data_IF_166284390091
#
_entry.id   IF_166284390091
#
_cell.length_a   1.000
_cell.length_b   1.000
_cell.length_c   1.000
_cell.angle_alpha   90.00
_cell.angle_beta   90.00
_cell.angle_gamma   90.00
#
_symmetry.space_group_name_H-M   'P 1'
#
loop_
_entity.id
_entity.type
_entity.pdbx_description
1 polymer ?
#
# COMPACT_ATOMS: atom_id res chain seq x y z
N UNK A 1 8.49 11.19 57.75
CA UNK A 1 9.18 9.50 57.46
C UNK A 1 7.82 8.84 56.19
N UNK A 2 7.66 9.47 55.03
CA UNK A 2 8.51 9.90 53.90
C UNK A 2 7.26 8.99 53.53
N UNK A 3 6.26 9.42 52.36
CA UNK A 3 5.34 8.47 51.72
C UNK A 3 6.07 8.21 50.14
N UNK A 4 7.12 7.25 49.94
CA UNK A 4 7.49 6.88 48.46
C UNK A 4 7.32 5.59 48.41
N UNK A 5 7.30 5.22 46.81
CA UNK A 5 7.72 3.79 46.32
C UNK A 5 6.43 3.19 46.33
N UNK A 6 5.41 3.05 45.37
CA UNK A 6 4.80 2.15 44.71
C UNK A 6 4.24 3.08 43.23
N UNK A 7 4.97 3.43 42.64
CA UNK A 7 5.24 3.24 40.99
C UNK A 7 4.93 1.60 40.55
N UNK A 8 4.11 1.43 40.27
CA UNK A 8 3.71 0.09 39.89
C UNK A 8 3.99 0.41 38.09
N UNK A 9 5.63 -0.34 37.56
CA UNK A 9 5.60 -0.32 36.36
C UNK A 9 4.94 -0.94 35.11
N UNK A 10 3.26 -0.71 34.97
CA UNK A 10 3.34 -1.08 33.49
C UNK A 10 3.07 -1.08 32.41
N UNK A 11 4.61 -1.30 32.04
CA UNK A 11 5.35 -1.66 30.62
C UNK A 11 4.12 -2.52 29.86
N UNK A 12 3.66 -1.77 28.92
CA UNK A 12 2.74 -2.48 27.83
C UNK A 12 4.27 -2.68 27.23
N UNK A 13 4.90 -3.88 27.18
CA UNK A 13 5.56 -4.72 26.06
C UNK A 13 4.88 -4.43 24.45
N UNK A 14 5.32 -3.68 24.18
CA UNK A 14 4.79 -3.53 22.24
C UNK A 14 5.95 -4.02 21.97
N UNK A 15 5.43 -5.28 21.40
CA UNK A 15 6.45 -6.17 20.66
C UNK A 15 6.70 -5.85 18.81
N UNK A 16 7.03 -4.63 19.21
CA UNK A 16 7.17 -3.78 17.40
C UNK A 16 8.46 -4.49 17.28
N UNK A 17 8.29 -5.49 16.24
CA UNK A 17 8.97 -5.75 15.37
C UNK A 17 10.08 -4.53 14.74
N UNK A 18 10.97 -4.34 14.77
CA UNK A 18 11.35 -3.38 14.23
C UNK A 18 11.94 -3.56 13.05
N UNK A 19 11.82 -2.83 12.11
CA UNK A 19 12.34 -2.54 10.82
C UNK A 19 13.46 -3.00 10.51
N UNK A 20 14.57 -3.72 11.36
CA UNK A 20 15.85 -4.39 11.27
C UNK A 20 15.54 -6.03 10.68
N UNK A 21 16.37 -6.09 9.71
CA UNK A 21 16.20 -7.21 9.30
C UNK A 21 14.86 -7.26 7.78
N UNK A 22 14.22 -6.60 7.84
CA UNK A 22 13.10 -6.76 6.41
C UNK A 22 13.80 -6.01 5.20
N UNK A 23 14.10 -6.97 4.30
CA UNK A 23 14.35 -6.42 2.69
C UNK A 23 12.66 -6.58 1.96
N UNK A 24 13.10 -4.95 0.98
CA UNK A 24 11.92 -4.57 0.29
C UNK A 24 12.51 -5.56 -1.17
N UNK A 25 12.01 -5.97 -1.87
CA UNK A 25 12.26 -6.92 -2.96
C UNK A 25 10.86 -7.10 -4.29
N UNK A 26 11.76 -6.86 -5.19
CA UNK A 26 10.50 -7.84 -6.18
C UNK A 26 9.83 -9.31 -5.62
N UNK A 27 8.20 -8.95 -6.03
CA UNK A 27 7.90 -10.18 -5.77
C UNK A 27 7.99 -11.61 -6.40
N UNK A 28 7.68 -12.49 -5.90
CA UNK A 28 8.00 -13.69 -6.98
C UNK A 28 6.63 -14.82 -7.04
N UNK A 29 6.60 -15.93 -7.55
CA UNK A 29 5.31 -16.68 -7.84
C UNK A 29 5.36 -17.46 -6.11
N UNK A 30 6.56 -17.64 -5.50
CA UNK A 30 6.26 -18.25 -4.71
C UNK A 30 5.76 -17.55 -3.46
N UNK A 31 5.56 -15.97 -3.54
CA UNK A 31 5.00 -14.87 -2.75
C UNK A 31 3.01 -15.31 -2.63
N UNK A 32 2.89 -15.56 -3.65
CA UNK A 32 1.45 -15.36 -3.86
C UNK A 32 0.43 -15.69 -2.83
N UNK A 33 0.91 -16.89 -2.46
CA UNK A 33 0.33 -17.53 -1.09
C UNK A 33 -0.27 -16.61 0.58
N UNK A 34 0.79 -15.79 0.25
CA UNK A 34 1.16 -15.17 1.48
C UNK A 34 0.57 -13.77 1.09
N UNK A 35 0.86 -13.09 0.12
CA UNK A 35 0.26 -12.00 -0.52
C UNK A 35 -1.52 -11.92 0.01
N UNK A 36 -2.10 -13.39 -1.05
CA UNK A 36 -3.86 -13.78 -0.73
C UNK A 36 -4.41 -13.83 0.55
N UNK A 37 -3.33 -14.34 1.55
CA UNK A 37 -3.73 -14.46 2.74
C UNK A 37 -3.48 -12.74 3.91
N UNK A 38 -2.55 -12.03 3.51
CA UNK A 38 -2.59 -10.74 3.63
C UNK A 38 -4.32 -10.10 3.21
N UNK A 39 -4.28 -10.24 1.63
CA UNK A 39 -5.22 -9.33 0.97
C UNK A 39 -6.47 -10.17 1.62
N UNK A 40 -6.93 -11.29 1.37
CA UNK A 40 -8.28 -11.75 2.31
C UNK A 40 -8.46 -11.38 3.51
N UNK A 41 -7.67 -11.20 4.53
CA UNK A 41 -7.55 -10.58 6.11
C UNK A 41 -8.39 -9.21 5.66
N UNK A 42 -7.79 -8.07 4.97
CA UNK A 42 -7.82 -6.78 4.79
C UNK A 42 -9.29 -6.98 4.23
N UNK A 43 -9.84 -7.42 3.47
CA UNK A 43 -11.42 -7.61 2.64
C UNK A 43 -12.10 -8.25 3.79
N UNK A 44 -11.51 -9.03 4.83
CA UNK A 44 -13.21 -9.35 5.94
C UNK A 44 -12.63 -8.38 7.27
N UNK A 45 -11.73 -7.75 7.72
CA UNK A 45 -11.22 -7.12 8.73
C UNK A 45 -11.47 -5.58 8.21
N UNK A 46 -10.53 -5.02 7.40
CA UNK A 46 -10.05 -4.05 7.11
C UNK A 46 -10.85 -3.10 6.01
N UNK A 47 -10.61 -1.88 5.83
CA UNK A 47 -11.33 -0.78 5.08
C UNK A 47 -9.97 -0.75 3.45
N UNK A 48 -10.72 -1.44 2.41
CA UNK A 48 -9.94 -1.18 1.33
C UNK A 48 -10.74 -0.69 0.58
N UNK A 49 -11.39 0.72 -0.02
CA UNK A 49 -12.33 1.02 -0.68
C UNK A 49 -12.16 0.63 -2.24
N UNK A 50 -11.31 0.12 -2.93
CA UNK A 50 -11.26 -0.30 -4.07
C UNK A 50 -11.49 -1.42 -4.18
N UNK A 51 -11.99 -2.43 -3.08
CA UNK A 51 -12.46 -3.87 -3.44
C UNK A 51 -13.94 -4.06 -3.97
N UNK A 52 -14.81 -2.64 -3.83
CA UNK A 52 -16.40 -3.04 -4.22
C UNK A 52 -16.72 -3.90 -5.13
N UNK A 53 -16.14 -4.52 -5.93
CA UNK A 53 -16.59 -4.89 -7.24
C UNK A 53 -16.46 -6.94 -6.86
N UNK A 54 -15.31 -7.27 -6.23
CA UNK A 54 -15.33 -8.18 -6.29
C UNK A 54 -16.30 -9.11 -5.38
N UNK A 55 -17.39 -9.30 -5.95
CA UNK A 55 -18.13 -10.06 -4.76
C UNK A 55 -17.82 -11.29 -4.47
N UNK A 56 -16.75 -11.73 -4.97
CA UNK A 56 -16.28 -13.20 -4.61
C UNK A 56 -14.59 -12.57 -4.70
N UNK A 57 -14.23 -13.30 -3.18
CA UNK A 57 -12.76 -13.36 -3.04
C UNK A 57 -11.77 -14.04 -3.77
N UNK A 58 -10.61 -13.19 -4.50
CA UNK A 58 -9.61 -13.77 -5.16
C UNK A 58 -9.22 -14.86 -5.12
N UNK A 59 -8.41 -15.97 -5.61
CA UNK A 59 -8.05 -17.15 -5.54
C UNK A 59 -6.27 -16.52 -5.65
N UNK A 60 -5.57 -17.87 -5.73
CA UNK A 60 -4.50 -18.03 -5.95
C UNK A 60 -4.11 -17.99 -7.43
N UNK A 61 -4.57 -18.27 -8.16
CA UNK A 61 -4.48 -17.84 -10.10
C UNK A 61 -4.58 -17.02 -10.02
N UNK A 62 -5.76 -15.98 -9.62
CA UNK A 62 -6.41 -14.44 -9.50
C UNK A 62 -4.86 -13.62 -9.79
N UNK A 63 -4.42 -14.23 -8.21
CA UNK A 63 -3.55 -12.70 -7.85
C UNK A 63 -2.78 -13.34 -8.74
N UNK A 64 -1.97 -14.54 -9.07
CA UNK A 64 -0.57 -14.98 -9.73
C UNK A 64 -0.97 -14.66 -11.42
N UNK A 65 -2.07 -14.23 -11.69
CA UNK A 65 -2.34 -13.35 -12.84
C UNK A 65 -2.12 -11.78 -12.82
N UNK A 66 -2.96 -11.65 -11.97
CA UNK A 66 -2.81 -9.83 -12.18
C UNK A 66 -1.13 -9.63 -11.17
N UNK A 67 -0.13 -10.61 -10.82
CA UNK A 67 0.95 -9.98 -10.46
C UNK A 67 2.01 -10.49 -12.11
N UNK A 68 1.33 -11.61 -12.77
CA UNK A 68 2.48 -11.51 -13.79
C UNK A 68 2.19 -10.63 -14.96
N UNK A 69 0.46 -10.23 -15.02
CA UNK A 69 0.50 -8.87 -15.71
C UNK A 69 0.59 -7.92 -15.84
N UNK A 70 0.84 -7.36 -14.43
CA UNK A 70 1.90 -6.51 -13.83
C UNK A 70 3.64 -6.16 -14.44
N UNK A 71 4.25 -7.46 -14.04
CA UNK A 71 5.21 -7.54 -15.02
C UNK A 71 5.67 -7.53 -15.89
N UNK A 72 4.52 -8.16 -16.91
CA UNK A 72 4.77 -7.96 -18.27
C UNK A 72 4.65 -6.76 -18.84
N UNK A 73 3.76 -5.77 -18.13
CA UNK A 73 3.89 -4.40 -18.07
C UNK A 73 5.31 -3.60 -17.53
N UNK A 74 5.72 -4.16 -17.05
CA UNK A 74 7.02 -3.09 -16.24
C UNK A 74 6.36 -2.38 -14.85
N UNK A 75 5.31 -2.66 -14.54
CA UNK A 75 4.57 -1.93 -13.47
C UNK A 75 4.95 -2.99 -12.32
N UNK A 76 5.86 -1.93 -11.16
CA UNK A 76 6.13 -2.30 -9.72
C UNK A 76 5.54 -3.43 -9.10
N UNK A 77 5.81 -4.40 -8.28
CA UNK A 77 5.33 -5.13 -8.07
C UNK A 77 6.29 -5.81 -6.72
N UNK A 78 6.32 -5.05 -5.32
CA UNK A 78 7.77 -5.16 -4.41
C UNK A 78 6.51 -6.06 -3.14
N UNK A 79 7.45 -7.13 -2.31
CA UNK A 79 6.90 -7.53 -0.96
C UNK A 79 7.98 -7.09 0.09
N UNK A 80 7.53 -6.76 1.28
CA UNK A 80 8.40 -6.29 2.41
C UNK A 80 8.45 -8.08 3.05
N UNK A 81 9.75 -8.96 3.01
CA UNK A 81 10.46 -10.09 3.54
C UNK A 81 11.07 -9.92 4.52
N UNK A 82 10.47 -10.54 5.81
CA UNK A 82 11.49 -10.66 7.08
C UNK A 82 12.14 -12.11 6.94
N UNK A 83 13.07 -12.63 7.02
CA UNK A 83 13.73 -13.59 6.97
C UNK A 83 12.75 -15.09 6.11
N UNK A 84 12.47 -14.81 5.00
CA UNK A 84 11.61 -15.41 4.31
C UNK A 84 9.81 -15.50 3.68
N UNK A 85 9.61 -15.02 4.84
CA UNK A 85 8.41 -14.40 5.22
C UNK A 85 7.96 -12.90 4.56
N UNK A 86 6.78 -13.15 3.85
CA UNK A 86 6.25 -11.71 3.40
C UNK A 86 5.31 -11.23 4.30
N UNK A 87 5.44 -10.44 4.96
CA UNK A 87 4.92 -9.79 5.46
C UNK A 87 4.24 -7.97 5.34
N UNK A 88 4.65 -7.98 4.26
CA UNK A 88 3.37 -6.75 3.42
C UNK A 88 3.99 -6.73 2.00
N UNK A 89 3.26 -6.34 1.41
CA UNK A 89 3.46 -5.89 -0.40
C UNK A 89 2.85 -4.98 -0.94
N UNK A 90 3.18 -4.31 -1.71
CA UNK A 90 2.68 -3.23 -2.74
C UNK A 90 3.15 -2.75 -4.16
N UNK A 91 2.18 -2.73 -4.68
CA UNK A 91 2.02 -2.88 -6.02
C UNK A 91 1.35 -1.31 -6.75
N UNK A 92 1.61 -1.06 -8.46
CA UNK A 92 1.56 -0.21 -8.96
C UNK A 92 0.56 -0.84 -10.23
N UNK A 93 -0.46 -0.21 -10.62
CA UNK A 93 -1.03 -0.37 -12.09
C UNK A 93 -1.72 0.65 -12.73
N UNK A 94 -1.96 0.86 -13.83
CA UNK A 94 -2.48 2.05 -14.95
C UNK A 94 -3.49 2.51 -14.00
N UNK A 95 -2.86 4.06 -14.11
CA UNK A 95 -4.09 4.86 -13.45
C UNK A 95 -5.62 4.46 -14.30
N UNK A 96 -5.52 4.86 -15.48
CA UNK A 96 -6.65 4.69 -16.73
C UNK A 96 -5.99 4.24 -18.20
N UNK A 97 -6.84 3.19 -19.04
CA UNK A 97 -6.27 2.51 -20.20
C UNK A 97 -5.91 3.09 -21.28
N UNK A 98 -6.67 4.86 -21.53
CA UNK A 98 -5.90 5.93 -22.56
C UNK A 98 -5.08 6.19 -22.71
N UNK A 99 -4.15 6.17 -23.49
CA UNK A 99 -2.82 6.80 -24.08
C UNK A 99 -2.50 7.74 -23.13
N UNK A 100 -3.47 9.20 -22.77
CA UNK A 100 -3.08 10.10 -22.42
C UNK A 100 -2.74 9.91 -21.10
N UNK A 101 -2.87 8.85 -20.34
CA UNK A 101 -2.65 8.74 -18.57
C UNK A 101 -1.39 7.89 -18.61
N UNK A 102 -1.07 7.26 -19.78
CA UNK A 102 0.15 5.97 -19.90
C UNK A 102 1.60 6.55 -18.80
N UNK A 103 1.51 7.75 -18.50
CA UNK A 103 2.57 7.96 -17.26
C UNK A 103 1.93 8.29 -16.12
N UNK A 104 0.98 7.80 -15.83
CA UNK A 104 0.37 8.03 -14.23
C UNK A 104 -0.11 6.50 -13.80
N UNK A 105 0.34 5.95 -12.78
CA UNK A 105 -0.19 4.93 -11.74
C UNK A 105 -1.08 5.56 -10.76
N UNK A 106 -1.54 4.35 -10.61
CA UNK A 106 -2.62 4.16 -9.21
C UNK A 106 -1.78 3.07 -8.18
N UNK A 107 -1.61 3.34 -6.99
CA UNK A 107 -1.31 1.93 -5.47
C UNK A 107 -1.81 1.41 -4.90
N UNK A 108 -1.03 0.31 -4.80
CA UNK A 108 -2.11 -0.17 -2.88
C UNK A 108 -0.99 -0.67 -2.09
N UNK A 109 -1.15 -0.40 -1.35
CA UNK A 109 -0.04 -1.11 -0.05
C UNK A 109 -0.65 -1.82 1.11
N UNK A 110 -0.30 -3.17 0.97
CA UNK A 110 -0.85 -4.45 2.28
C UNK A 110 0.15 -4.78 3.18
N UNK A 111 -0.17 -4.33 4.54
CA UNK A 111 0.46 -4.91 5.36
C UNK A 111 -0.60 -5.95 6.52
N UNK A 112 0.67 -6.94 7.11
CA UNK A 112 0.23 -8.08 7.45
C UNK A 112 -0.46 -7.43 8.59
N UNK A 113 -1.62 -7.86 9.17
CA UNK A 113 -2.26 -7.71 10.29
C UNK A 113 -1.14 -7.86 11.35
N UNK A 114 -0.73 -8.38 11.55
CA UNK A 114 0.03 -8.27 13.05
C UNK A 114 1.72 -7.59 13.04
N UNK A 115 2.07 -7.23 11.29
CA UNK A 115 3.03 -6.78 11.35
C UNK A 115 2.72 -4.45 10.96
N UNK A 116 0.91 -4.48 11.37
CA UNK A 116 0.32 -3.32 11.17
C UNK A 116 1.46 -2.31 12.29
N UNK A 117 1.43 -0.98 11.75
CA UNK A 117 2.10 0.40 13.34
C UNK A 117 3.70 -0.03 13.17
N UNK A 118 4.55 -1.13 12.50
CA UNK A 118 5.75 -1.65 12.48
C UNK A 118 6.77 -0.59 11.95
N UNK A 119 6.36 0.08 10.76
CA UNK A 119 6.77 0.78 9.88
C UNK A 119 6.72 0.38 8.76
N UNK A 120 6.31 -1.04 8.47
CA UNK A 120 6.35 -1.38 7.07
C UNK A 120 5.70 -0.73 5.78
N UNK A 121 4.59 0.27 6.17
CA UNK A 121 4.72 0.89 5.35
C UNK A 121 5.55 2.40 4.40
N UNK A 122 6.33 2.78 5.55
CA UNK A 122 7.62 3.59 5.48
C UNK A 122 8.76 2.63 4.83
N UNK A 123 8.62 1.55 4.38
CA UNK A 123 9.54 0.73 3.95
C UNK A 123 9.36 0.30 1.96
N UNK A 124 7.67 -0.10 2.33
CA UNK A 124 7.29 -0.34 1.23
C UNK A 124 6.77 1.38 0.08
N UNK A 125 6.57 1.76 0.69
CA UNK A 125 5.88 3.60 0.32
C UNK A 125 6.94 3.99 -0.79
N UNK A 126 8.12 4.01 -0.21
CA UNK A 126 9.13 5.05 -0.68
C UNK A 126 9.59 4.04 -1.84
N UNK A 127 10.28 2.72 -1.54
CA UNK A 127 10.59 1.78 -2.64
C UNK A 127 9.66 1.58 -3.73
N UNK A 128 8.57 1.28 -3.44
CA UNK A 128 7.58 1.80 -4.61
C UNK A 128 7.79 2.70 -6.02
N UNK A 129 7.48 3.91 -4.79
CA UNK A 129 7.73 5.10 -5.59
C UNK A 129 9.06 5.10 -6.08
N UNK A 130 9.97 4.79 -5.83
CA UNK A 130 11.52 4.34 -6.22
C UNK A 130 11.16 3.81 -7.80
N UNK A 131 10.91 2.34 -7.93
CA UNK A 131 10.58 1.64 -8.58
C UNK A 131 9.80 2.31 -9.78
N UNK A 132 8.62 2.92 -9.48
CA UNK A 132 7.35 3.64 -10.05
C UNK A 132 7.86 4.55 -11.13
N UNK A 133 9.40 5.38 -10.56
CA UNK A 133 10.04 6.70 -11.07
C UNK A 133 11.40 6.15 -11.63
N UNK A 134 11.82 4.77 -11.51
CA UNK A 134 12.58 4.40 -12.66
C UNK A 134 11.98 3.65 -13.36
N UNK A 135 10.75 3.37 -13.64
CA UNK A 135 9.84 2.61 -14.63
C UNK A 135 9.27 3.72 -15.84
N UNK A 136 9.86 4.95 -15.32
CA UNK A 136 9.83 6.40 -16.54
C UNK A 136 7.86 7.05 -15.96
N UNK A 137 7.39 6.27 -14.88
CA UNK A 137 6.01 7.27 -14.22
C UNK A 137 6.15 8.13 -14.05
N UNK A 138 5.26 9.42 -13.88
CA UNK A 138 5.48 11.16 -13.74
C UNK A 138 4.72 10.89 -12.67
N UNK A 139 3.17 10.15 -12.68
CA UNK A 139 2.26 10.52 -11.44
C UNK A 139 1.69 8.97 -10.90
N UNK A 140 1.33 9.80 -9.07
CA UNK A 140 1.11 8.38 -8.22
C UNK A 140 0.17 9.02 -7.59
N UNK A 141 -1.24 8.23 -7.72
CA UNK A 141 -2.09 8.44 -7.38
C UNK A 141 -2.03 7.12 -6.34
N UNK A 142 -3.01 7.74 -4.80
CA UNK A 142 -3.27 6.85 -4.43
C UNK A 142 -5.15 7.30 -3.64
N UNK A 143 -5.66 6.09 -3.52
CA UNK A 143 -7.11 6.32 -3.28
C UNK A 143 -7.30 5.32 -1.55
N UNK A 144 -7.43 6.19 -0.35
CA UNK A 144 -7.69 5.89 0.89
C UNK A 144 -8.69 5.95 1.23
N UNK A 145 -9.03 5.47 2.64
CA UNK A 145 -10.61 5.47 3.54
C UNK A 145 -10.48 6.47 4.38
N UNK A 146 -10.82 7.53 4.13
CA UNK A 146 -11.11 8.83 4.53
C UNK A 146 -10.78 8.81 6.24
N UNK A 147 -11.58 7.38 7.03
CA UNK A 147 -11.20 7.24 8.08
C UNK A 147 -10.00 6.09 8.57
N UNK A 148 -9.38 6.21 7.55
CA UNK A 148 -7.57 5.60 7.67
C UNK A 148 -6.44 6.66 7.90
N UNK A 149 -6.24 7.69 8.71
CA UNK A 149 -5.45 8.80 9.07
C UNK A 149 -4.14 8.17 9.09
N UNK A 150 -3.94 6.89 9.76
CA UNK A 150 -2.05 6.22 9.57
C UNK A 150 -2.27 6.13 7.52
N UNK A 151 -3.05 5.60 7.71
CA UNK A 151 -2.55 5.59 5.79
C UNK A 151 -2.32 6.89 5.36
N UNK A 152 -3.70 8.19 5.36
CA UNK A 152 -2.98 9.02 4.96
C UNK A 152 -2.18 9.98 5.79
N UNK A 153 -1.52 9.82 6.92
CA UNK A 153 -0.54 10.59 7.34
C UNK A 153 0.80 9.58 6.59
N UNK A 154 1.21 8.76 6.30
CA UNK A 154 2.04 7.61 5.54
C UNK A 154 1.88 8.66 4.82
N UNK A 155 1.04 8.66 3.80
CA UNK A 155 1.17 8.81 2.39
C UNK A 155 1.53 10.72 2.00
N UNK A 156 1.10 11.52 3.27
CA UNK A 156 1.84 12.78 3.27
C UNK A 156 2.87 12.95 4.03
N UNK A 157 3.60 12.10 4.69
CA UNK A 157 5.19 12.27 4.98
C UNK A 157 5.99 11.87 3.72
N UNK A 158 5.38 11.24 2.84
CA UNK A 158 6.04 11.13 1.68
C UNK A 158 5.58 11.80 0.60
N UNK A 159 5.16 13.23 0.43
CA UNK A 159 5.22 14.11 -0.14
C UNK A 159 3.71 14.11 -1.20
N UNK A 160 2.68 13.23 -0.63
CA UNK A 160 1.44 13.14 -1.48
C UNK A 160 0.27 14.47 -0.97
N UNK A 161 -0.39 14.94 -1.82
CA UNK A 161 -1.19 15.70 -1.52
C UNK A 161 -2.95 15.41 -1.83
N UNK A 162 -3.78 15.79 -0.95
CA UNK A 162 -4.90 15.72 -1.41
C UNK A 162 -5.48 16.12 -2.62
N UNK A 163 -5.44 15.22 -3.29
CA UNK A 163 -6.56 16.55 -4.67
C UNK A 163 -8.16 15.95 -4.80
N UNK A 164 -8.38 15.00 -3.89
CA UNK A 164 -9.99 14.85 -4.00
C UNK A 164 -10.57 14.45 -2.58
N UNK A 165 -11.92 14.85 -2.61
CA UNK A 165 -12.93 13.84 -1.78
C UNK A 165 -13.91 12.89 -2.01
N UNK A 166 -13.97 11.85 -2.18
CA UNK A 166 -15.06 11.13 -2.43
C UNK A 166 -15.65 10.78 -1.45
N UNK A 167 -17.34 11.87 -1.44
CA UNK A 167 -17.97 11.08 -0.50
C UNK A 167 -18.88 9.98 -0.81
N UNK A 168 -19.21 8.85 0.08
CA UNK A 168 -20.26 7.59 0.05
C UNK A 168 -19.83 6.63 -1.14
N UNK A 169 -18.57 6.73 -1.54
CA UNK A 169 -17.85 5.96 -2.82
C UNK A 169 -17.93 4.44 -2.78
N UNK A 170 -17.62 3.91 -1.79
CA UNK A 170 -17.75 2.39 -1.32
C UNK A 170 -18.96 2.41 -0.23
N UNK A 171 -19.50 0.91 0.22
CA UNK A 171 -20.40 0.43 0.67
C UNK A 171 -19.82 -0.69 1.20
N UNK A 172 -19.85 -0.85 3.00
CA UNK A 172 -18.76 -2.07 3.67
C UNK A 172 -19.40 -2.21 4.74
N UNK A 173 -19.48 -3.32 5.10
CA UNK A 173 -19.95 -3.59 6.48
C UNK A 173 -21.20 -3.08 6.90
N UNK A 174 -22.54 -2.80 6.19
CA UNK A 174 -23.56 -2.69 6.33
C UNK A 174 -23.34 -0.37 6.17
N UNK A 175 -22.43 -0.19 5.50
CA UNK A 175 -22.16 1.48 6.20
C UNK A 175 -21.54 1.98 4.54
N UNK A 176 -21.97 3.46 4.28
CA UNK A 176 -20.87 4.27 3.40
C UNK A 176 -19.35 4.36 3.84
N UNK A 177 -18.35 4.51 2.82
CA UNK A 177 -17.28 4.28 2.89
C UNK A 177 -16.95 5.89 2.11
N UNK A 178 -16.32 6.77 2.77
CA UNK A 178 -15.45 7.99 2.04
C UNK A 178 -13.93 7.62 1.62
N UNK A 179 -13.43 8.24 0.52
CA UNK A 179 -12.17 8.53 0.06
C UNK A 179 -11.52 9.54 -0.56
N UNK A 180 -10.14 9.51 0.27
CA UNK A 180 -9.49 10.47 -0.30
C UNK A 180 -8.74 10.26 -1.51
N UNK A 181 -8.99 10.93 -2.65
CA UNK A 181 -7.43 10.83 -3.61
C UNK A 181 -6.58 11.92 -3.38
N UNK A 182 -5.16 10.80 -3.45
CA UNK A 182 -4.04 11.32 -3.05
C UNK A 182 -2.96 11.51 -4.16
N UNK A 183 -2.26 12.60 -4.67
CA UNK A 183 -1.21 12.92 -5.76
C UNK A 183 -0.10 12.71 -5.42
N UNK A 184 1.25 12.59 -5.98
CA UNK A 184 2.53 12.95 -6.09
C UNK A 184 2.83 12.75 -7.21
N UNK A 185 3.97 13.62 -7.68
CA UNK A 185 4.57 13.52 -8.98
C UNK A 185 5.94 12.58 -8.65
N UNK A 186 6.51 11.93 -9.45
CA UNK A 186 7.18 10.97 -9.45
C UNK A 186 8.62 11.43 -10.26
N UNK A 187 9.36 11.57 -10.31
CA UNK A 187 11.18 11.77 -10.64
C UNK A 187 10.81 13.33 -11.36
N UNK A 188 11.05 13.57 -12.95
CA UNK A 188 10.37 14.45 -12.98
C UNK A 188 9.00 15.71 -13.44
N UNK A 189 7.97 14.90 -12.75
CA UNK A 189 6.78 15.04 -12.87
C UNK A 189 6.19 15.67 -14.00
N UNK A 190 5.95 17.08 -13.75
CA UNK A 190 5.68 17.51 -14.86
C UNK A 190 5.91 18.80 -15.74
N UNK A 191 7.53 18.53 -14.98
CA UNK A 191 8.41 20.10 -15.09
C UNK A 191 9.22 19.45 -16.61
N UNK A 192 8.56 18.76 -17.39
CA UNK A 192 9.49 18.11 -18.67
C UNK A 192 8.76 17.17 -19.42
N UNK A 193 8.70 17.34 -20.58
CA UNK A 193 7.42 16.37 -21.27
C UNK A 193 8.05 15.06 -20.73
N UNK A 194 7.30 13.94 -20.67
CA UNK A 194 7.77 12.60 -20.59
C UNK A 194 8.37 12.20 -22.11
N UNK A 195 9.33 11.19 -22.17
CA UNK A 195 9.94 10.34 -22.65
C UNK A 195 9.22 9.33 -23.27
N UNK A 196 9.54 8.94 -24.41
CA UNK A 196 8.26 7.72 -25.41
C UNK A 196 8.32 6.27 -24.64
N UNK A 197 7.65 6.14 -23.89
CA UNK A 197 7.47 5.01 -23.12
C UNK A 197 7.53 3.67 -24.14
#
# INVERSE_FOLDING_TARGET
MTLQDLENNGGSENNGVSARGVVVRASRDSDVGAMLAIYLHHIRHGVDPSQHHDIEPPDVDDIKRRRKNMQKNKLPHIVADLAGVVIGYAYAVPFRRRPAYRHVVKHSIYVHHEHLHSGMGRLLLPALIDACAASGYRQMIGYIDAGNRASIQLHESFGFRQVGYLPSIGFRFGQWTDSLMMQRSLGLGDTAPPDAL
#
